data_IF_768626677233
#
_entry.id   IF_768626677233
#
_cell.length_a   1.000
_cell.length_b   1.000
_cell.length_c   1.000
_cell.angle_alpha   90.00
_cell.angle_beta   90.00
_cell.angle_gamma   90.00
#
_symmetry.space_group_name_H-M   'P 1'
#
loop_
_entity.id
_entity.type
_entity.pdbx_description
1 polymer ?
#
# COMPACT_ATOMS: atom_id res chain seq x y z
N UNK A 1 10.23 -3.39 -4.05
CA UNK A 1 10.49 -2.52 -4.06
C UNK A 1 11.34 -1.94 -2.93
N UNK A 2 12.53 -1.40 -2.82
CA UNK A 2 13.66 -0.86 -2.03
C UNK A 2 12.53 0.49 -1.36
N UNK A 3 13.28 0.17 0.52
CA UNK A 3 12.61 0.47 1.61
C UNK A 3 13.00 2.10 1.36
N UNK A 4 11.67 3.05 1.56
CA UNK A 4 11.79 4.28 1.44
C UNK A 4 11.33 5.19 0.17
N UNK A 5 10.90 4.63 -0.26
CA UNK A 5 10.78 4.93 -2.10
C UNK A 5 9.11 5.25 -1.53
N UNK A 6 9.37 6.76 -2.69
CA UNK A 6 7.20 7.03 -2.59
C UNK A 6 6.94 6.42 -3.60
N UNK A 7 6.17 6.03 -3.40
CA UNK A 7 5.05 4.81 -4.87
C UNK A 7 3.59 5.84 -4.51
N UNK A 8 3.29 5.71 -5.90
CA UNK A 8 1.78 6.36 -6.05
C UNK A 8 0.50 4.54 -6.23
N UNK A 9 -0.51 4.73 -5.87
CA UNK A 9 -1.67 3.50 -5.96
C UNK A 9 -1.50 3.87 -7.63
N UNK A 10 -2.17 2.49 -8.22
CA UNK A 10 -2.28 2.99 -9.68
C UNK A 10 -4.12 2.32 -9.24
N UNK A 11 -3.88 1.11 -8.86
CA UNK A 11 -4.99 0.04 -8.70
C UNK A 11 -5.41 -0.09 -7.70
N UNK A 12 -6.32 -0.90 -7.16
CA UNK A 12 -6.68 -1.84 -6.13
C UNK A 12 -7.47 -2.79 -6.87
N UNK A 13 -6.79 -4.01 -7.17
CA UNK A 13 -7.54 -5.40 -7.24
C UNK A 13 -8.30 -5.42 -6.16
N UNK A 14 -9.22 -6.74 -6.83
CA UNK A 14 -10.21 -7.52 -5.53
C UNK A 14 -11.56 -7.35 -5.49
N UNK A 15 -11.92 -7.98 -6.30
CA UNK A 15 -13.64 -7.80 -5.63
C UNK A 15 -14.00 -8.50 -4.20
N UNK A 16 -14.19 -7.71 -3.35
CA UNK A 16 -14.23 -8.32 -2.16
C UNK A 16 -14.48 -7.21 -1.41
N UNK A 17 -14.85 -7.57 0.08
CA UNK A 17 -14.51 -6.88 1.27
C UNK A 17 -13.10 -6.13 1.49
N UNK A 18 -12.28 -6.47 1.23
CA UNK A 18 -10.79 -6.20 1.64
C UNK A 18 -11.18 -4.87 0.58
N UNK A 19 -11.16 -5.29 -0.78
CA UNK A 19 -10.70 -4.01 -1.86
C UNK A 19 -11.28 -2.75 -1.39
N UNK A 20 -12.91 -3.08 -0.80
CA UNK A 20 -14.11 -2.16 -0.72
C UNK A 20 -12.82 -1.32 0.50
N UNK A 21 -12.60 -2.16 1.90
CA UNK A 21 -11.94 -2.00 2.93
C UNK A 21 -10.45 -0.73 2.93
N UNK A 22 -9.83 -1.61 1.77
CA UNK A 22 -8.83 -0.71 1.62
C UNK A 22 -8.95 0.57 1.15
N UNK A 23 -10.03 0.49 -0.04
CA UNK A 23 -10.42 2.29 -0.31
C UNK A 23 -10.89 3.23 0.48
N UNK A 24 -11.53 2.61 1.47
CA UNK A 24 -12.43 3.31 2.52
C UNK A 24 -11.41 3.99 3.79
N UNK A 25 -9.90 3.29 3.73
CA UNK A 25 -9.06 2.94 4.55
C UNK A 25 -8.14 4.76 3.49
N UNK A 26 -8.41 4.88 3.06
CA UNK A 26 -7.51 5.87 2.01
C UNK A 26 -6.48 5.42 1.12
N UNK A 27 -6.11 4.03 0.55
CA UNK A 27 -5.62 3.42 -0.30
C UNK A 27 -6.88 3.75 -1.90
N UNK A 28 -6.59 4.70 -2.53
CA UNK A 28 -7.17 4.94 -3.55
C UNK A 28 -6.50 5.18 -4.90
N UNK A 29 -6.63 4.91 -6.55
CA UNK A 29 -6.11 5.38 -7.22
C UNK A 29 -5.63 6.63 -7.21
N UNK A 30 -4.16 7.22 -7.21
CA UNK A 30 -3.48 8.03 -7.53
C UNK A 30 -3.25 8.70 -5.51
N UNK A 31 -3.46 7.85 -4.65
CA UNK A 31 -2.86 8.14 -3.51
C UNK A 31 -1.26 7.97 -3.08
N UNK A 32 -0.27 8.86 -2.77
CA UNK A 32 0.93 8.83 -2.78
C UNK A 32 0.83 7.94 -0.93
N UNK A 33 1.81 6.71 -1.59
CA UNK A 33 2.26 5.96 -0.45
C UNK A 33 3.72 5.82 -0.76
N UNK A 34 4.23 5.21 0.84
CA UNK A 34 5.64 4.77 1.11
C UNK A 34 5.83 4.06 1.50
N UNK A 35 6.74 3.20 1.68
CA UNK A 35 7.17 1.79 2.21
C UNK A 35 7.86 2.22 3.03
N UNK A 36 7.77 1.81 4.38
CA UNK A 36 8.23 1.90 5.99
C UNK A 36 9.00 0.72 6.09
N UNK A 37 8.47 0.28 6.01
CA UNK A 37 9.27 -0.97 6.34
C UNK A 37 8.23 -2.55 6.58
N UNK A 38 9.19 -3.71 6.31
CA UNK A 38 8.98 -5.09 6.20
C UNK A 38 9.11 -6.21 6.92
N UNK A 39 8.37 -6.67 8.05
CA UNK A 39 8.37 -7.66 8.83
C UNK A 39 9.63 -8.10 8.27
N UNK A 40 10.22 -9.17 9.48
CA UNK A 40 11.53 -10.41 9.02
C UNK A 40 10.99 -11.12 8.50
N UNK A 41 9.58 -11.34 8.25
CA UNK A 41 9.00 -12.82 7.54
C UNK A 41 8.14 -12.28 6.22
N UNK A 42 8.22 -11.08 6.23
CA UNK A 42 7.94 -10.49 5.17
C UNK A 42 6.30 -9.85 5.27
N UNK A 43 5.64 -10.62 6.11
CA UNK A 43 4.50 -9.83 6.72
C UNK A 43 3.99 -9.50 8.05
N UNK A 44 3.39 -8.41 8.13
CA UNK A 44 2.68 -7.87 7.33
C UNK A 44 3.82 -6.20 6.77
N UNK A 45 3.29 -5.84 6.15
CA UNK A 45 4.07 -4.98 5.17
C UNK A 45 3.57 -3.03 5.69
N UNK A 46 4.43 -2.62 6.20
CA UNK A 46 4.25 -1.35 6.97
C UNK A 46 4.41 -0.15 5.74
N UNK A 47 3.46 0.87 5.48
CA UNK A 47 3.09 1.55 4.68
C UNK A 47 2.86 3.02 5.17
N UNK A 48 3.01 3.85 4.68
CA UNK A 48 3.00 5.41 5.42
C UNK A 48 2.13 6.19 3.77
N UNK A 49 0.28 6.34 4.50
CA UNK A 49 -0.52 6.86 3.50
C UNK A 49 -0.78 7.97 3.84
N UNK A 50 -0.56 9.17 3.15
CA UNK A 50 -0.99 10.98 3.40
C UNK A 50 -0.24 11.27 5.08
N UNK A 51 -0.59 10.85 6.25
CA UNK A 51 -0.13 11.68 7.67
C UNK A 51 -0.11 10.40 8.09
N UNK A 52 -0.59 8.89 7.81
CA UNK A 52 -0.57 8.27 9.14
C UNK A 52 0.21 6.72 8.71
N UNK A 53 0.34 5.49 9.66
CA UNK A 53 1.17 4.42 9.50
C UNK A 53 0.02 3.30 9.02
N UNK A 54 -0.05 2.89 7.79
CA UNK A 54 -0.99 1.50 8.11
C UNK A 54 0.15 -0.18 7.72
N UNK A 55 -0.54 -0.97 8.64
CA UNK A 55 0.15 -2.37 8.55
C UNK A 55 -1.04 -3.10 7.70
N UNK A 56 -0.30 -2.99 6.23
CA UNK A 56 -1.12 -4.12 5.35
C UNK A 56 -0.33 -5.78 5.39
N UNK A 57 -1.10 -6.80 5.88
CA UNK A 57 -0.90 -8.13 5.12
C UNK A 57 -0.36 -8.33 3.67
N UNK A 58 0.64 -9.39 4.02
CA UNK A 58 1.01 -9.31 2.35
C UNK A 58 -0.08 -9.94 1.63
N UNK A 59 -1.07 -10.37 2.01
CA UNK A 59 -2.18 -11.34 1.14
C UNK A 59 -3.04 -9.77 0.46
N UNK A 60 -3.45 -8.70 1.53
CA UNK A 60 -4.20 -7.38 0.95
C UNK A 60 -2.49 -6.50 -0.21
N UNK A 61 -1.40 -6.24 0.29
CA UNK A 61 -0.68 -5.62 -0.40
C UNK A 61 -0.52 -6.10 -1.80
N UNK A 62 -0.87 -7.59 -2.59
CA UNK A 62 -0.91 -8.22 -3.40
C UNK A 62 -1.71 -7.98 -3.93
N UNK A 63 -2.96 -7.11 -3.82
CA UNK A 63 -4.00 -6.44 -4.74
C UNK A 63 -4.22 -5.37 -5.13
N UNK A 64 -2.99 -4.51 -4.72
CA UNK A 64 -2.68 -2.86 -4.67
C UNK A 64 -1.01 -2.91 -5.42
N UNK A 65 -2.16 -2.72 -6.78
CA UNK A 65 -0.18 -2.14 -7.73
C UNK A 65 -0.27 -0.55 -7.49
N UNK A 66 0.66 -0.43 -7.36
CA UNK A 66 1.64 0.88 -6.91
C UNK A 66 3.23 1.28 -8.80
N UNK A 67 2.94 2.36 -9.01
CA UNK A 67 3.91 3.02 -9.99
C UNK A 67 5.23 4.02 -8.22
N UNK A 68 6.42 3.44 -8.96
CA UNK A 68 7.15 4.44 -8.03
C UNK A 68 7.54 5.80 -8.73
N UNK A 69 7.35 6.98 -7.85
CA UNK A 69 7.23 8.42 -8.16
C UNK A 69 8.43 8.60 -8.13
N UNK A 70 9.13 8.56 -8.80
CA UNK A 70 10.62 9.35 -9.25
C UNK A 70 10.45 10.83 -8.94
N UNK A 71 11.01 11.37 -8.25
CA UNK A 71 10.74 12.56 -7.31
C UNK A 71 12.02 13.16 -8.38
#
# INVERSE_FOLDING_TARGET
MPRGILARVVAVAGSGAVARRLMEMGILPGAPVRVVRQAPLGDPIQICIRSYHLALRRVEAQTITVVASEG
#
